data_IF_500842210215
#
_entry.id   IF_500842210215
#
_cell.length_a   1.000
_cell.length_b   1.000
_cell.length_c   1.000
_cell.angle_alpha   90.00
_cell.angle_beta   90.00
_cell.angle_gamma   90.00
#
_symmetry.space_group_name_H-M   'P 1'
#
loop_
_entity.id
_entity.type
_entity.pdbx_description
1 polymer ?
#
# COMPACT_ATOMS: atom_id res chain seq x y z
N UNK A 1 -27.14 -21.75 -4.01
CA UNK A 1 -26.15 -21.12 -2.87
C UNK A 1 -25.65 -20.26 -3.73
N UNK A 2 -26.64 -19.23 -3.65
CA UNK A 2 -26.08 -17.73 -4.76
C UNK A 2 -24.80 -17.41 -3.65
N UNK A 3 -23.68 -17.24 -3.29
CA UNK A 3 -22.34 -17.05 -3.15
C UNK A 3 -22.59 -15.61 -3.25
N UNK A 4 -22.45 -14.83 -1.56
CA UNK A 4 -22.48 -13.67 -1.42
C UNK A 4 -21.63 -12.87 -2.09
N UNK A 5 -21.26 -12.96 -3.05
CA UNK A 5 -20.36 -12.09 -3.86
C UNK A 5 -21.10 -11.20 -5.23
N UNK A 6 -22.51 -12.07 -5.42
CA UNK A 6 -23.80 -11.13 -6.40
C UNK A 6 -24.34 -9.90 -5.84
N UNK A 7 -23.97 -9.88 -4.34
CA UNK A 7 -24.65 -9.10 -3.65
C UNK A 7 -23.59 -8.27 -2.89
N UNK A 8 -22.32 -7.63 -3.52
CA UNK A 8 -21.04 -6.46 -3.30
C UNK A 8 -21.03 -5.79 -4.46
N UNK A 9 -20.86 -4.75 -3.81
CA UNK A 9 -20.45 -3.62 -4.77
C UNK A 9 -19.91 -3.63 -5.88
N UNK A 10 -20.08 -3.29 -7.18
CA UNK A 10 -18.74 -4.04 -8.29
C UNK A 10 -17.40 -2.51 -8.36
N UNK A 11 -16.61 -3.04 -8.08
CA UNK A 11 -15.01 -2.18 -8.00
C UNK A 11 -15.17 -1.33 -9.47
N UNK A 12 -15.32 -0.27 -8.90
CA UNK A 12 -14.80 0.98 -9.46
C UNK A 12 -13.42 0.94 -9.86
N UNK A 13 -12.76 1.27 -11.35
CA UNK A 13 -11.55 1.34 -11.35
C UNK A 13 -11.09 2.87 -11.46
N UNK A 14 -10.19 3.28 -11.08
CA UNK A 14 -9.26 4.64 -11.06
C UNK A 14 -7.85 3.93 -11.59
N UNK A 15 -7.01 5.03 -11.94
CA UNK A 15 -5.92 5.04 -12.75
C UNK A 15 -4.86 4.02 -11.87
N UNK A 16 -4.71 3.94 -10.83
CA UNK A 16 -4.43 3.54 -10.01
C UNK A 16 -5.02 2.73 -8.49
N UNK A 17 -5.69 1.93 -8.38
CA UNK A 17 -6.06 1.08 -6.92
C UNK A 17 -5.36 0.47 -5.66
N UNK A 18 -5.33 0.07 -5.34
CA UNK A 18 -4.17 -0.37 -3.70
C UNK A 18 -4.84 -1.78 -3.10
N UNK A 19 -4.35 -2.72 -3.49
CA UNK A 19 -4.77 -4.07 -1.95
C UNK A 19 -2.93 -4.53 -1.76
N UNK A 20 -2.94 -4.19 -1.00
CA UNK A 20 -1.45 -4.59 -0.13
C UNK A 20 -0.88 -6.20 -0.06
N UNK A 21 0.01 -6.24 -0.19
CA UNK A 21 0.30 -7.96 0.38
C UNK A 21 1.02 -7.93 1.53
N UNK A 22 1.34 -7.13 2.10
CA UNK A 22 2.35 -7.13 3.24
C UNK A 22 1.75 -8.28 4.74
N UNK A 23 0.42 -8.67 4.46
CA UNK A 23 -0.42 -9.35 5.29
C UNK A 23 -0.08 -10.90 4.75
N UNK A 24 0.47 -11.25 3.55
CA UNK A 24 0.74 -12.72 3.23
C UNK A 24 2.08 -13.14 3.32
N UNK A 25 2.38 -14.38 3.69
CA UNK A 25 3.57 -14.49 3.66
C UNK A 25 3.24 -16.05 4.86
N UNK A 26 4.15 -16.00 5.49
CA UNK A 26 4.97 -16.79 6.91
C UNK A 26 4.24 -16.10 7.97
N UNK A 27 3.35 -16.55 9.13
CA UNK A 27 3.60 -16.19 10.23
C UNK A 27 5.18 -16.10 11.30
N UNK A 28 5.82 -16.89 10.54
CA UNK A 28 6.98 -17.06 11.37
C UNK A 28 7.75 -15.72 10.92
N UNK A 29 7.68 -14.62 10.35
CA UNK A 29 8.15 -13.28 9.62
C UNK A 29 7.52 -12.46 11.24
N UNK A 30 6.15 -12.20 11.24
CA UNK A 30 5.52 -11.86 12.16
C UNK A 30 4.55 -12.50 12.31
N UNK A 31 3.84 -13.00 13.92
CA UNK A 31 2.69 -13.14 14.19
C UNK A 31 1.44 -13.09 13.48
N UNK A 32 1.35 -11.76 13.51
CA UNK A 32 0.15 -11.27 12.66
C UNK A 32 0.11 -11.62 11.19
N UNK A 33 1.26 -12.22 10.63
CA UNK A 33 1.19 -12.41 9.29
C UNK A 33 0.60 -13.41 8.57
N UNK A 34 -0.76 -13.84 7.52
CA UNK A 34 -1.09 -15.04 7.29
C UNK A 34 -0.08 -16.06 6.14
N UNK A 35 -0.38 -17.21 6.86
CA UNK A 35 0.19 -18.25 6.17
C UNK A 35 -0.43 -18.72 4.76
N UNK A 36 0.51 -18.92 4.04
CA UNK A 36 0.49 -19.51 2.60
C UNK A 36 -1.45 -19.43 1.95
N UNK A 37 -1.72 -21.07 2.47
CA UNK A 37 -3.24 -21.25 2.40
C UNK A 37 -4.30 -20.12 2.82
N UNK A 38 -4.21 -19.24 3.72
CA UNK A 38 -4.92 -18.75 4.21
C UNK A 38 -5.03 -17.51 3.13
N UNK A 39 -3.52 -16.88 2.94
CA UNK A 39 -3.65 -15.91 1.85
C UNK A 39 -3.89 -16.42 0.51
N UNK A 40 -3.71 -17.00 -0.03
CA UNK A 40 -4.20 -17.35 -1.00
C UNK A 40 -5.47 -17.45 -1.67
N UNK A 41 -6.30 -18.08 -0.45
CA UNK A 41 -7.84 -17.71 -0.65
C UNK A 41 -8.44 -16.37 -0.52
N UNK A 42 -7.29 -15.58 0.66
CA UNK A 42 -7.28 -13.86 0.60
C UNK A 42 -7.70 -13.12 -0.67
N UNK A 43 -6.52 -13.16 -1.12
CA UNK A 43 -6.09 -13.10 -2.82
C UNK A 43 -6.95 -12.82 -3.53
N UNK A 44 -7.51 -14.39 -3.37
CA UNK A 44 -8.17 -15.10 -4.44
C UNK A 44 -9.67 -14.52 -4.14
N UNK A 45 -10.53 -14.47 -2.93
CA UNK A 45 -11.23 -13.17 -2.91
C UNK A 45 -11.42 -12.09 -3.07
N UNK A 46 -10.28 -11.56 -3.07
CA UNK A 46 -10.15 -10.06 -3.50
C UNK A 46 -10.08 -9.69 -4.69
N UNK A 47 -9.50 -10.60 -5.64
CA UNK A 47 -9.60 -10.92 -7.05
C UNK A 47 -11.30 -11.11 -7.59
N UNK A 48 -11.62 -12.28 -7.28
CA UNK A 48 -13.45 -12.53 -7.27
C UNK A 48 -14.21 -11.24 -7.40
N UNK A 49 -13.66 -9.97 -6.27
CA UNK A 49 -14.70 -9.15 -6.08
C UNK A 49 -14.25 -7.95 -6.86
N UNK A 50 -13.27 -8.17 -7.91
CA UNK A 50 -12.64 -7.32 -8.96
C UNK A 50 -11.49 -6.25 -8.69
N UNK A 51 -11.13 -6.87 -7.65
CA UNK A 51 -9.14 -6.51 -7.25
C UNK A 51 -8.35 -6.86 -8.30
N UNK A 52 -8.47 -5.62 -8.94
CA UNK A 52 -7.00 -6.21 -9.95
C UNK A 52 -5.14 -5.74 -9.81
N UNK A 53 -5.10 -4.87 -8.87
CA UNK A 53 -4.07 -4.23 -8.22
C UNK A 53 -3.92 -4.90 -6.80
N UNK A 54 -2.17 -5.47 -7.40
CA UNK A 54 -1.53 -6.42 -6.01
C UNK A 54 -0.47 -5.95 -5.95
N UNK A 55 0.17 -5.14 -4.39
CA UNK A 55 1.32 -4.47 -4.58
C UNK A 55 1.93 -5.23 -3.02
N UNK A 56 3.20 -5.91 -3.08
CA UNK A 56 3.95 -6.79 -2.66
C UNK A 56 5.16 -5.86 -2.65
N UNK A 57 6.25 -6.64 -1.73
CA UNK A 57 8.12 -6.18 -1.77
C UNK A 57 8.93 -7.26 -1.47
N UNK A 58 9.95 -7.24 -2.22
CA UNK A 58 10.89 -8.24 -1.46
C UNK A 58 11.27 -8.48 -0.20
N UNK A 59 10.86 -7.58 0.94
CA UNK A 59 11.33 -7.96 2.25
C UNK A 59 10.00 -8.31 3.15
N UNK A 60 8.82 -8.33 2.08
CA UNK A 60 7.83 -9.12 2.92
C UNK A 60 7.80 -10.62 3.16
N UNK A 61 7.17 -10.63 4.08
CA UNK A 61 7.59 -12.46 4.86
C UNK A 61 9.43 -12.98 4.13
N UNK A 62 10.32 -11.97 4.15
CA UNK A 62 11.64 -12.20 3.44
C UNK A 62 11.52 -13.17 2.31
N UNK A 63 10.74 -12.25 1.41
CA UNK A 63 10.21 -13.28 0.10
C UNK A 63 9.27 -13.58 -0.46
N UNK A 64 8.45 -14.36 0.83
CA UNK A 64 7.79 -15.08 0.64
C UNK A 64 6.16 -14.93 0.29
N UNK A 65 6.07 -13.17 0.75
CA UNK A 65 4.78 -12.43 0.08
C UNK A 65 5.04 -12.51 -1.63
N UNK A 66 5.81 -12.60 -1.91
CA UNK A 66 6.08 -12.96 -3.79
C UNK A 66 5.28 -14.03 -4.20
N UNK A 67 6.10 -15.48 -3.42
CA UNK A 67 5.98 -16.55 -3.62
C UNK A 67 4.53 -16.97 -3.76
N UNK A 68 3.83 -16.30 -2.45
CA UNK A 68 2.52 -16.90 -2.02
C UNK A 68 1.54 -15.86 -3.37
N UNK A 69 2.06 -14.81 -3.71
CA UNK A 69 1.03 -13.74 -5.13
C UNK A 69 1.28 -14.47 -5.88
N UNK A 70 2.27 -15.42 -6.54
CA UNK A 70 2.26 -15.92 -7.80
C UNK A 70 2.42 -17.21 -7.75
N UNK A 71 1.43 -17.68 -6.62
CA UNK A 71 1.20 -19.29 -6.22
C UNK A 71 -0.63 -18.92 -6.31
N UNK A 72 -1.23 -17.75 -5.98
CA UNK A 72 -2.85 -17.38 -6.43
C UNK A 72 -2.66 -17.03 -7.19
N UNK A 73 -2.03 -16.29 -8.12
CA UNK A 73 -1.95 -16.09 -10.13
C UNK A 73 -2.35 -16.75 -10.69
N UNK A 74 -1.77 -18.12 -10.50
CA UNK A 74 -1.56 -19.50 -11.00
C UNK A 74 -3.10 -20.16 -10.32
N UNK A 75 -3.50 -20.57 -9.28
CA UNK A 75 -4.69 -21.37 -8.71
C UNK A 75 -5.75 -20.55 -9.14
N UNK A 76 -5.77 -19.13 -9.01
CA UNK A 76 -7.02 -18.30 -9.61
C UNK A 76 -6.89 -18.38 -11.09
N UNK A 77 -6.05 -18.99 -12.09
CA UNK A 77 -5.78 -18.24 -13.34
C UNK A 77 -6.15 -16.62 -13.48
N UNK A 78 -5.34 -16.17 -13.40
CA UNK A 78 -5.41 -14.60 -13.32
C UNK A 78 -4.85 -14.16 -14.49
N UNK A 79 -5.32 -13.88 -15.45
CA UNK A 79 -5.24 -12.99 -16.84
C UNK A 79 -4.02 -11.85 -16.72
N UNK A 80 -2.69 -12.14 -16.79
CA UNK A 80 -1.89 -11.66 -16.64
C UNK A 80 -1.90 -9.98 -17.49
N UNK A 81 -2.47 -9.65 -18.27
CA UNK A 81 -3.23 -8.98 -19.00
C UNK A 81 -4.23 -8.14 -18.30
N UNK A 82 -5.09 -8.83 -17.34
CA UNK A 82 -6.20 -8.07 -16.35
C UNK A 82 -5.98 -7.83 -14.99
N UNK A 83 -3.93 -7.81 -14.97
CA UNK A 83 -4.02 -7.80 -13.38
C UNK A 83 -2.75 -6.67 -13.67
N UNK A 84 -2.38 -6.04 -12.27
CA UNK A 84 -1.62 -5.11 -12.43
C UNK A 84 -0.61 -5.44 -10.85
N UNK A 85 1.02 -5.42 -10.90
CA UNK A 85 1.79 -6.24 -10.17
C UNK A 85 2.85 -4.70 -9.92
N UNK A 86 2.50 -4.44 -8.09
CA UNK A 86 3.69 -3.72 -8.37
C UNK A 86 4.63 -4.52 -6.78
N UNK A 87 5.63 -4.48 -7.39
CA UNK A 87 6.90 -5.14 -6.10
C UNK A 87 7.84 -3.91 -5.78
N UNK A 88 8.46 -3.72 -4.57
CA UNK A 88 9.64 -2.73 -4.00
C UNK A 88 10.80 -3.41 -3.73
N UNK A 89 11.90 -2.74 -3.87
CA UNK A 89 13.31 -2.83 -3.36
C UNK A 89 13.54 -1.76 -2.77
N UNK A 90 14.07 -2.48 -1.84
CA UNK A 90 14.54 -1.24 -0.26
C UNK A 90 15.42 -2.00 0.46
N UNK A 91 14.33 -2.58 1.58
CA UNK A 91 15.08 -3.60 2.70
C UNK A 91 16.20 -4.44 1.57
N UNK A 92 16.89 -5.33 2.60
CA UNK A 92 17.22 -6.38 2.26
C UNK A 92 16.75 -7.39 2.25
N UNK A 93 16.32 -8.37 1.96
CA UNK A 93 16.56 -10.02 1.57
C UNK A 93 17.58 -11.01 2.14
N UNK A 94 18.24 -11.25 3.08
CA UNK A 94 19.37 -11.55 3.90
C UNK A 94 18.76 -11.98 5.59
N UNK A 95 20.20 -12.90 5.93
CA UNK A 95 20.79 -12.95 7.46
C UNK A 95 21.83 -11.86 8.07
N UNK A 96 21.98 -10.98 7.17
CA UNK A 96 23.29 -9.99 7.18
C UNK A 96 22.61 -8.33 6.98
N UNK A 97 22.51 -7.54 8.25
CA UNK A 97 22.76 -6.21 7.93
C UNK A 97 23.46 -5.99 6.78
N UNK A 98 23.51 -5.10 5.74
CA UNK A 98 24.49 -5.07 4.44
C UNK A 98 24.12 -3.47 4.75
N UNK A 99 25.75 -2.55 4.44
CA UNK A 99 25.60 -0.83 4.52
C UNK A 99 24.77 -1.00 3.48
N UNK A 100 24.08 0.25 3.80
CA UNK A 100 22.98 1.02 2.69
C UNK A 100 23.75 2.33 2.38
N UNK A 101 24.19 2.40 0.28
CA UNK A 101 24.16 3.86 0.33
C UNK A 101 23.34 3.87 -0.86
N UNK A 102 22.78 5.02 -0.69
CA UNK A 102 21.82 5.26 -1.65
C UNK A 102 22.22 6.21 -2.48
N UNK A 103 22.71 6.81 -4.28
CA UNK A 103 22.51 7.39 -4.56
C UNK A 103 21.29 7.62 -5.09
N UNK A 104 20.82 9.27 -5.51
CA UNK A 104 19.32 8.93 -6.34
C UNK A 104 19.61 8.82 -8.11
N UNK A 105 21.06 9.29 -7.97
CA UNK A 105 21.06 9.03 -9.63
C UNK A 105 21.34 7.47 -9.74
N UNK A 106 22.61 6.71 -9.23
CA UNK A 106 22.49 5.66 -9.49
C UNK A 106 20.81 4.77 -9.16
N UNK A 107 19.56 5.09 -8.30
CA UNK A 107 19.16 4.14 -8.35
C UNK A 107 17.80 4.74 -9.39
N UNK A 108 17.60 5.80 -10.22
CA UNK A 108 17.68 6.39 -11.50
C UNK A 108 18.13 5.47 -12.59
N UNK A 109 18.82 5.54 -12.70
CA UNK A 109 20.00 4.71 -13.69
C UNK A 109 19.14 2.98 -14.09
N UNK A 110 19.29 2.69 -12.56
CA UNK A 110 19.23 1.01 -12.32
C UNK A 110 17.61 1.10 -12.45
N UNK A 111 16.55 1.85 -12.44
CA UNK A 111 15.61 1.35 -12.14
C UNK A 111 15.03 1.74 -13.53
N UNK A 112 15.82 2.46 -14.16
CA UNK A 112 16.03 2.66 -16.11
C UNK A 112 16.39 1.20 -16.93
N UNK A 113 16.96 0.85 -16.37
CA UNK A 113 17.84 -0.53 -16.93
C UNK A 113 17.01 -1.44 -16.90
N UNK A 114 15.96 -1.23 -15.76
CA UNK A 114 14.77 -2.60 -15.49
C UNK A 114 13.69 -2.35 -16.27
N UNK A 115 13.71 -1.41 -16.75
CA UNK A 115 12.14 -0.68 -17.71
C UNK A 115 12.92 -1.05 -18.78
N UNK A 116 13.65 -0.60 -19.51
CA UNK A 116 14.26 -0.51 -21.14
C UNK A 116 15.15 -2.09 -20.87
N UNK A 117 15.13 -3.50 -19.99
CA UNK A 117 15.17 -4.47 -20.44
C UNK A 117 13.69 -5.25 -20.61
N UNK A 118 12.70 -4.51 -20.29
CA UNK A 118 11.41 -5.01 -20.45
C UNK A 118 10.75 -5.96 -19.15
N UNK A 119 11.84 -6.34 -17.87
CA UNK A 119 10.96 -6.54 -16.61
C UNK A 119 10.06 -6.25 -16.35
N UNK A 120 9.84 -4.50 -15.94
CA UNK A 120 8.88 -3.82 -15.52
C UNK A 120 8.51 -3.06 -16.71
N UNK A 121 7.03 -2.71 -16.83
CA UNK A 121 6.54 -1.60 -17.19
C UNK A 121 6.89 -0.42 -17.11
N UNK A 122 6.45 0.74 -16.10
CA UNK A 122 6.74 1.33 -14.98
C UNK A 122 7.22 1.01 -13.58
N UNK A 123 7.92 2.60 -13.57
CA UNK A 123 8.14 2.44 -11.87
C UNK A 123 7.60 3.39 -11.54
N UNK A 124 7.23 2.96 -9.90
CA UNK A 124 6.98 4.28 -9.01
C UNK A 124 8.22 4.74 -7.31
N UNK A 125 7.73 5.33 -6.82
CA UNK A 125 8.39 6.06 -5.85
C UNK A 125 7.15 5.34 -4.46
N UNK A 126 8.08 5.08 -3.24
CA UNK A 126 7.15 4.99 -1.58
C UNK A 126 7.86 5.70 -0.50
N UNK A 127 7.20 6.42 -0.10
CA UNK A 127 7.84 7.15 1.18
C UNK A 127 8.76 8.03 1.42
N UNK A 128 8.76 8.54 -0.23
CA UNK A 128 9.89 9.53 -0.69
C UNK A 128 9.45 10.78 -0.39
N UNK A 129 10.09 12.09 0.63
CA UNK A 129 9.96 13.29 0.19
C UNK A 129 9.52 14.06 -1.09
N UNK A 130 8.50 14.83 -1.38
CA UNK A 130 8.32 15.64 -2.58
C UNK A 130 9.86 16.01 -2.74
N UNK A 131 11.03 16.97 -2.30
CA UNK A 131 11.67 17.44 -2.92
C UNK A 131 12.52 16.07 -3.73
N UNK A 132 12.65 15.23 -2.62
CA UNK A 132 13.54 14.08 -3.46
C UNK A 132 12.73 13.64 -4.98
N UNK A 133 11.37 13.24 -4.72
CA UNK A 133 10.86 12.35 -5.82
C UNK A 133 10.89 13.77 -6.81
N UNK A 134 10.57 14.86 -6.63
CA UNK A 134 10.79 16.00 -7.73
C UNK A 134 12.38 15.61 -8.31
N UNK A 135 13.78 15.69 -7.50
CA UNK A 135 14.85 15.80 -7.93
C UNK A 135 14.59 14.62 -8.47
N UNK A 136 14.70 13.24 -8.40
CA UNK A 136 14.64 12.10 -8.88
C UNK A 136 13.86 12.34 -10.20
N UNK A 137 12.40 12.60 -10.84
CA UNK A 137 11.62 12.79 -12.25
C UNK A 137 12.96 13.77 -12.60
N UNK A 138 13.32 14.79 -11.81
CA UNK A 138 13.85 16.52 -12.47
C UNK A 138 15.59 15.02 -13.52
N UNK A 139 16.25 14.67 -13.09
CA UNK A 139 17.00 13.84 -13.15
C UNK A 139 16.89 12.94 -14.39
N UNK A 140 15.71 12.14 -13.82
CA UNK A 140 15.39 11.01 -15.41
C UNK A 140 15.54 11.67 -16.12
N UNK A 141 14.61 12.84 -16.56
CA UNK A 141 13.94 13.88 -17.65
C UNK A 141 15.06 14.35 -18.28
N UNK A 142 16.14 14.74 -17.63
CA UNK A 142 17.46 15.54 -18.19
C UNK A 142 18.22 13.95 -18.63
N UNK A 143 18.06 13.13 -18.23
CA UNK A 143 18.91 11.73 -18.89
C UNK A 143 18.06 11.23 -20.00
N UNK A 144 16.62 11.48 -20.27
CA UNK A 144 15.92 11.15 -21.11
C UNK A 144 15.26 9.35 -20.65
N UNK A 145 15.42 9.26 -19.29
CA UNK A 145 15.43 7.86 -18.44
C UNK A 145 13.81 8.04 -17.95
N UNK A 146 13.14 6.31 -17.95
CA UNK A 146 11.81 6.65 -17.21
C UNK A 146 11.85 7.05 -15.69
N UNK A 147 10.72 7.99 -16.05
CA UNK A 147 10.49 9.07 -14.63
C UNK A 147 9.46 7.67 -13.99
N UNK A 148 9.05 7.97 -12.50
CA UNK A 148 8.51 7.57 -11.78
C UNK A 148 6.69 8.01 -11.73
N UNK A 149 6.09 7.01 -12.17
CA UNK A 149 4.18 7.42 -12.45
C UNK A 149 3.52 7.48 -11.71
N UNK A 150 4.08 6.72 -10.52
CA UNK A 150 2.76 6.45 -9.24
C UNK A 150 4.41 6.58 -7.65
N UNK A 151 3.40 7.21 -6.87
CA UNK A 151 3.74 7.66 -5.45
C UNK A 151 3.00 6.60 -4.48
N UNK A 152 3.75 5.90 -3.73
CA UNK A 152 3.11 5.19 -2.71
C UNK A 152 3.08 6.02 -1.51
N UNK A 153 2.34 6.63 -1.16
CA UNK A 153 2.24 8.15 0.23
C UNK A 153 2.06 7.21 1.77
N UNK A 154 2.31 7.72 2.33
CA UNK A 154 2.01 7.17 3.69
C UNK A 154 0.82 7.90 4.49
N UNK A 155 -0.28 7.31 3.93
CA UNK A 155 -1.46 8.74 4.31
C UNK A 155 -3.00 8.04 4.66
N UNK A 156 -3.83 8.35 5.93
CA UNK A 156 -4.77 7.95 6.60
C UNK A 156 -5.10 9.22 7.52
N UNK A 157 -6.01 8.93 8.65
CA UNK A 157 -6.93 9.93 9.13
C UNK A 157 -5.77 10.58 10.20
N UNK A 158 -4.87 9.78 10.72
CA UNK A 158 -3.75 10.21 11.61
C UNK A 158 -2.68 10.70 11.16
N UNK A 159 -2.32 10.44 9.53
CA UNK A 159 -1.05 10.55 9.33
C UNK A 159 -1.21 11.39 7.89
N UNK A 160 -1.49 12.98 7.72
CA UNK A 160 -1.96 13.70 7.05
C UNK A 160 -0.38 14.46 6.29
N UNK A 161 0.44 14.34 6.26
CA UNK A 161 1.80 15.05 6.17
C UNK A 161 1.78 15.17 4.78
N UNK A 162 1.60 14.18 3.85
CA UNK A 162 1.48 13.81 2.43
C UNK A 162 0.28 15.20 2.05
N UNK A 163 -0.38 15.66 2.75
CA UNK A 163 -1.33 16.64 2.38
C UNK A 163 -0.68 18.22 1.90
N UNK A 164 0.13 18.38 2.30
CA UNK A 164 1.65 19.51 2.48
C UNK A 164 2.07 19.78 0.85
N UNK A 165 2.51 18.77 0.81
CA UNK A 165 3.57 19.02 -0.88
C UNK A 165 3.42 17.86 -1.67
N UNK A 166 3.24 16.41 -1.16
CA UNK A 166 3.44 15.30 -2.31
C UNK A 166 1.99 15.13 -2.93
N UNK A 167 0.86 15.35 -2.11
CA UNK A 167 -0.54 14.67 -2.65
C UNK A 167 -0.13 16.08 -3.67
N UNK A 168 -0.44 17.46 -3.89
CA UNK A 168 -0.57 18.41 -4.45
C UNK A 168 0.70 18.40 -5.89
N UNK A 169 1.63 17.91 -5.03
CA UNK A 169 2.73 17.48 -6.75
C UNK A 169 2.00 16.51 -7.66
N UNK A 170 1.72 15.73 -7.15
CA UNK A 170 1.30 14.53 -7.48
C UNK A 170 0.08 14.81 -8.38
N UNK A 171 -0.55 15.47 -8.11
CA UNK A 171 -2.07 15.99 -8.85
C UNK A 171 -1.88 16.42 -9.82
N UNK A 172 -0.71 17.51 -9.65
CA UNK A 172 -0.32 19.00 -10.60
C UNK A 172 0.53 17.72 -11.90
N UNK A 173 1.28 17.21 -11.70
CA UNK A 173 1.96 16.25 -11.95
C UNK A 173 1.39 15.01 -13.15
N UNK A 174 0.38 14.74 -12.66
CA UNK A 174 -0.22 13.42 -13.62
C UNK A 174 -0.09 12.11 -12.26
N UNK A 175 0.65 11.99 -11.79
CA UNK A 175 1.31 11.07 -10.79
C UNK A 175 0.17 10.77 -10.28
N UNK A 176 0.24 9.17 -10.28
CA UNK A 176 -0.81 8.51 -9.59
C UNK A 176 -0.34 7.76 -8.06
N UNK A 177 -1.10 8.28 -7.06
CA UNK A 177 -1.22 8.32 -5.34
C UNK A 177 -2.00 6.92 -5.29
N UNK A 178 -0.81 6.50 -4.47
CA UNK A 178 -1.37 5.39 -3.91
C UNK A 178 -0.86 4.96 -2.24
N UNK A 179 -2.01 5.05 -1.70
CA UNK A 179 -2.22 5.34 0.35
C UNK A 179 -1.82 3.84 0.65
N UNK A 180 -0.92 4.09 1.95
CA UNK A 180 -1.10 3.47 2.68
C UNK A 180 -0.39 3.79 3.99
N UNK A 181 -0.38 3.02 5.36
CA UNK A 181 -1.82 1.85 5.42
C UNK A 181 -2.96 2.62 5.96
N UNK A 182 -4.01 2.28 4.80
CA UNK A 182 -5.20 3.04 5.26
C UNK A 182 -5.90 3.11 6.61
N UNK A 183 -5.73 2.12 7.24
CA UNK A 183 -6.39 1.62 8.71
C UNK A 183 -5.18 1.94 9.91
N UNK A 184 -4.24 2.74 9.24
CA UNK A 184 -3.02 2.97 10.17
C UNK A 184 -2.53 1.65 10.96
N UNK A 185 -2.40 0.63 10.14
CA UNK A 185 -2.32 -0.35 10.68
C UNK A 185 -3.39 -1.71 11.76
N UNK A 186 -3.70 -1.09 11.75
CA UNK A 186 -5.71 -0.98 12.97
C UNK A 186 -5.89 -0.57 13.31
N UNK A 187 -5.12 0.63 14.13
CA UNK A 187 -5.28 2.06 14.92
C UNK A 187 -6.65 2.55 14.53
N UNK A 188 -7.34 2.70 13.38
CA UNK A 188 -8.51 3.40 12.99
C UNK A 188 -10.17 2.79 13.09
N UNK A 189 -9.71 1.23 13.44
CA UNK A 189 -10.98 0.64 13.56
C UNK A 189 -11.75 0.39 14.61
N UNK A 190 -10.80 1.55 15.94
CA UNK A 190 -11.27 1.80 17.43
C UNK A 190 -10.39 1.43 18.76
N UNK A 191 -10.74 1.79 19.89
CA UNK A 191 -10.14 1.87 20.99
C UNK A 191 -10.09 0.76 21.49
N UNK A 192 -11.10 -0.16 21.27
CA UNK A 192 -11.58 -1.75 21.84
C UNK A 192 -10.48 -2.74 21.45
N UNK A 193 -9.11 -2.89 20.72
CA UNK A 193 -8.15 -3.44 20.13
C UNK A 193 -7.55 -4.68 21.12
N UNK A 194 -7.71 -6.02 20.84
CA UNK A 194 -6.67 -6.55 21.63
C UNK A 194 -6.81 -8.05 20.58
N UNK A 195 -5.65 -7.43 19.60
CA UNK A 195 -5.13 -8.44 18.95
C UNK A 195 -4.02 -8.86 17.95
N UNK A 196 -3.48 -9.93 17.60
CA UNK A 196 -2.18 -10.76 17.68
C UNK A 196 -1.44 -9.67 17.13
N UNK A 197 -1.82 -8.32 16.25
CA UNK A 197 -1.05 -7.97 15.27
C UNK A 197 -0.62 -6.58 16.16
N UNK A 198 -1.87 -6.25 16.57
CA UNK A 198 -1.72 -4.78 17.90
C UNK A 198 -0.69 -5.52 19.16
N UNK A 199 -0.69 -6.43 19.20
CA UNK A 199 0.26 -6.88 20.56
C UNK A 199 2.39 -7.45 19.53
N UNK A 200 2.16 -7.66 18.67
CA UNK A 200 3.06 -8.11 17.89
C UNK A 200 3.58 -7.23 16.90
N UNK A 201 3.32 -6.01 16.38
CA UNK A 201 3.39 -5.29 15.13
C UNK A 201 4.72 -4.64 15.85
N UNK A 202 5.70 -4.95 15.34
CA UNK A 202 7.06 -3.83 15.55
C UNK A 202 7.08 -2.70 15.01
N UNK A 203 6.43 -2.74 14.01
CA UNK A 203 6.26 -1.87 13.39
C UNK A 203 5.05 -1.00 12.94
N UNK A 204 4.57 -0.75 13.90
CA UNK A 204 3.20 0.56 14.19
C UNK A 204 4.06 1.26 14.86
N UNK A 205 4.15 0.99 16.16
CA UNK A 205 5.44 2.16 17.42
C UNK A 205 6.28 3.34 16.39
N UNK A 206 6.97 2.21 15.59
CA UNK A 206 7.69 3.51 14.71
C UNK A 206 7.37 4.44 14.19
N UNK A 207 5.76 3.78 13.28
CA UNK A 207 5.75 5.02 12.05
C UNK A 207 4.38 5.84 13.16
N UNK A 208 3.88 5.18 13.88
CA UNK A 208 2.96 6.41 14.44
C UNK A 208 3.24 6.74 16.16
N UNK A 209 4.37 6.50 16.55
CA UNK A 209 5.06 7.10 18.03
C UNK A 209 4.31 6.17 19.44
N UNK A 210 4.04 6.95 19.99
CA UNK A 210 3.10 6.45 21.30
C UNK A 210 1.74 6.68 20.79
N UNK A 211 0.70 5.31 20.07
CA UNK A 211 -0.22 4.72 19.98
C UNK A 211 -1.38 5.49 20.92
N UNK A 212 -1.06 6.57 21.75
CA UNK A 212 -2.15 6.48 23.00
C UNK A 212 -1.61 8.63 23.22
N UNK A 213 -2.05 9.21 22.16
CA UNK A 213 -1.84 10.55 22.35
C UNK A 213 -3.44 10.77 22.07
N UNK A 214 -3.81 11.92 22.32
CA UNK A 214 -5.09 12.35 22.71
C UNK A 214 -5.54 12.88 21.33
N UNK A 215 -4.88 13.00 20.59
CA UNK A 215 -5.32 13.58 19.16
C UNK A 215 -5.69 12.69 18.01
N UNK A 216 -4.91 11.61 18.16
CA UNK A 216 -5.41 10.35 17.67
C UNK A 216 -6.92 9.93 17.94
N UNK A 217 -7.01 9.60 19.19
CA UNK A 217 -8.16 9.18 20.09
C UNK A 217 -9.54 9.89 19.77
N UNK A 218 -9.49 11.23 19.61
CA UNK A 218 -10.48 12.51 19.04
C UNK A 218 -10.84 11.82 17.29
N UNK A 219 -9.74 11.44 16.88
CA UNK A 219 -9.91 11.38 15.19
C UNK A 219 -10.68 9.83 15.27
N UNK A 220 -10.41 8.48 16.61
CA UNK A 220 -10.61 7.45 16.37
C UNK A 220 -12.54 7.76 16.95
N UNK A 221 -12.50 8.21 17.64
CA UNK A 221 -13.79 8.66 18.50
C UNK A 221 -15.11 9.12 17.71
N UNK A 222 -14.01 10.38 16.72
CA UNK A 222 -15.35 10.70 15.28
C UNK A 222 -15.86 9.97 14.17
N UNK A 223 -14.71 8.51 14.19
CA UNK A 223 -14.71 7.32 12.97
C UNK A 223 -15.78 6.92 13.65
N UNK A 224 -15.56 6.03 14.32
CA UNK A 224 -16.68 5.22 15.61
C UNK A 224 -18.17 6.30 15.66
N UNK A 225 -18.25 7.04 15.45
CA UNK A 225 -19.72 8.07 15.77
C UNK A 225 -20.43 8.31 14.43
N UNK A 226 -19.57 8.39 13.72
CA UNK A 226 -19.53 8.44 12.00
C UNK A 226 -20.40 6.88 11.61
N UNK A 227 -19.18 6.17 11.85
CA UNK A 227 -19.61 4.50 11.62
C UNK A 227 -21.18 4.00 12.23
N UNK A 228 -21.71 4.42 13.56
CA UNK A 228 -22.67 4.71 14.12
C UNK A 228 -23.70 5.16 13.40
N UNK A 229 -23.45 6.18 13.27
CA UNK A 229 -24.57 7.46 12.46
C UNK A 229 -25.14 6.83 11.09
N UNK A 230 -24.17 6.17 10.38
CA UNK A 230 -24.39 5.61 8.92
C UNK A 230 -24.52 3.93 9.40
N UNK A 231 -24.42 3.37 10.26
CA UNK A 231 -24.31 1.68 10.31
C UNK A 231 -23.74 1.14 9.51
N UNK A 232 -22.40 1.29 9.60
CA UNK A 232 -21.20 0.74 8.92
C UNK A 232 -20.09 0.57 9.91
N UNK A 233 -19.09 -0.08 9.21
CA UNK A 233 -18.05 -0.51 10.33
C UNK A 233 -17.22 0.15 10.27
N UNK A 234 -15.84 0.58 10.95
CA UNK A 234 -15.46 2.23 11.42
C UNK A 234 -14.73 1.94 9.77
N UNK A 235 -13.90 0.72 9.82
CA UNK A 235 -12.98 0.39 8.55
C UNK A 235 -13.82 0.75 6.86
N UNK A 236 -15.02 0.78 6.98
CA UNK A 236 -15.50 1.49 5.82
C UNK A 236 -15.87 2.59 5.91
N UNK A 237 -16.19 3.23 6.78
CA UNK A 237 -16.20 4.87 6.86
C UNK A 237 -14.49 5.68 6.79
N UNK A 238 -13.23 5.05 6.80
CA UNK A 238 -12.04 5.21 6.94
C UNK A 238 -11.91 5.32 5.60
N UNK A 239 -11.98 4.20 5.33
CA UNK A 239 -11.77 3.99 3.48
C UNK A 239 -12.67 5.10 2.63
N UNK A 240 -13.66 5.36 2.97
CA UNK A 240 -14.31 5.57 2.21
C UNK A 240 -14.18 7.72 2.53
N UNK A 241 -13.16 7.90 3.57
CA UNK A 241 -12.67 9.12 3.50
C UNK A 241 -11.40 9.58 2.84
N UNK A 242 -10.71 8.25 2.66
CA UNK A 242 -9.56 8.53 1.95
C UNK A 242 -9.88 8.34 -0.04
N UNK A 243 -10.85 8.54 -0.39
CA UNK A 243 -11.34 8.87 -1.46
C UNK A 243 -12.62 10.21 -1.62
N UNK A 244 -12.41 10.69 -0.55
CA UNK A 244 -13.02 12.25 -0.52
C UNK A 244 -11.65 12.96 -0.22
N UNK A 245 -10.50 12.84 -0.61
CA UNK A 245 -9.41 13.96 -0.50
C UNK A 245 -10.38 15.19 -1.40
N UNK A 246 -10.45 16.13 -0.73
CA UNK A 246 -10.57 17.88 -0.99
C UNK A 246 -10.53 18.35 -2.45
N UNK A 247 -10.64 17.38 -3.48
CA UNK A 247 -10.62 18.03 -5.24
C UNK A 247 -12.10 17.68 -5.73
N UNK A 248 -12.84 17.27 -5.16
CA UNK A 248 -14.30 17.37 -5.58
C UNK A 248 -14.74 18.53 -5.37
N UNK A 249 -14.19 19.15 -4.74
CA UNK A 249 -14.53 21.10 -4.40
C UNK A 249 -13.63 21.92 -5.30
N UNK A 250 -13.44 21.71 -7.08
CA UNK A 250 -13.20 22.53 -7.85
C UNK A 250 -14.63 22.33 -9.30
#
# INVERSE_FOLDING_TARGET
>A
MSSGIDTLPKMEYVRLGNTGCMSYGSSKWMPWVKDEEESINLIGKAYECGINFFDTANVYSNGESERVLGKAIKKFNMPRSRIVIATKVFFIVNEKDAPRSINIQGVEEALNDVVRSGKVRYIGASSMSAWQFQKANAIANKNGWAKFVSMQNMYNLIHREEEREMIPYCVDSGIASIHWPPLAKGLLIGKNRDTVRKNTDIIAPQLFGDILNANDDAIIDRILEIAEKYNRLPAQCNQSSMHLTNYDMI
#
